data_IF_886990434101
#
_entry.id   IF_886990434101
#
_cell.length_a   1.000
_cell.length_b   1.000
_cell.length_c   1.000
_cell.angle_alpha   90.00
_cell.angle_beta   90.00
_cell.angle_gamma   90.00
#
_symmetry.space_group_name_H-M   'P 1'
#
loop_
_entity.id
_entity.type
_entity.pdbx_description
1 polymer ?
#
# COMPACT_ATOMS: atom_id res chain seq x y z
N UNK A 1 -28.94 -20.69 -21.93
CA UNK A 1 -28.58 -19.61 -22.10
C UNK A 1 -29.96 -18.80 -20.28
N UNK A 2 -29.26 -18.29 -19.49
CA UNK A 2 -29.84 -18.29 -18.07
C UNK A 2 -30.70 -17.11 -18.34
N UNK A 3 -31.89 -16.79 -18.60
CA UNK A 3 -32.10 -15.01 -18.55
C UNK A 3 -31.86 -14.79 -16.65
N UNK A 4 -30.88 -14.24 -16.04
CA UNK A 4 -30.90 -13.32 -15.24
C UNK A 4 -31.65 -12.12 -15.35
N UNK A 5 -32.78 -11.72 -14.58
CA UNK A 5 -34.13 -10.84 -14.46
C UNK A 5 -33.10 -9.27 -14.84
N UNK A 6 -33.22 -8.10 -15.50
CA UNK A 6 -32.34 -7.25 -15.72
C UNK A 6 -32.46 -6.30 -14.40
N UNK A 7 -31.46 -5.64 -13.46
CA UNK A 7 -31.25 -5.38 -12.02
C UNK A 7 -32.47 -3.90 -11.90
N UNK A 8 -33.28 -4.46 -11.10
CA UNK A 8 -33.92 -3.13 -11.08
C UNK A 8 -34.07 -2.33 -9.56
N UNK A 9 -32.86 -2.13 -9.00
CA UNK A 9 -32.66 -1.12 -7.89
C UNK A 9 -30.78 -0.89 -8.12
N UNK A 10 -30.31 0.08 -7.96
CA UNK A 10 -28.61 0.68 -8.22
C UNK A 10 -28.04 -0.91 -7.24
N UNK A 11 -28.73 -1.11 -6.22
CA UNK A 11 -28.32 -2.27 -5.14
C UNK A 11 -28.01 -3.35 -6.12
N UNK A 12 -29.14 -3.87 -6.84
CA UNK A 12 -29.23 -4.87 -7.31
C UNK A 12 -28.10 -5.00 -8.22
N UNK A 13 -27.93 -3.91 -9.34
CA UNK A 13 -26.97 -3.77 -10.24
C UNK A 13 -25.42 -4.10 -9.67
N UNK A 14 -25.40 -3.20 -8.80
CA UNK A 14 -24.18 -3.62 -7.74
C UNK A 14 -24.02 -5.02 -7.42
N UNK A 15 -24.05 -5.35 -6.83
CA UNK A 15 -24.31 -6.88 -6.36
C UNK A 15 -24.26 -8.11 -7.40
N UNK A 16 -24.88 -7.71 -8.81
CA UNK A 16 -24.50 -8.87 -10.26
C UNK A 16 -23.04 -8.05 -10.71
N UNK A 17 -22.71 -7.01 -10.46
CA UNK A 17 -21.30 -6.58 -10.77
C UNK A 17 -20.50 -6.66 -10.23
N UNK A 18 -20.29 -6.97 -8.51
CA UNK A 18 -20.01 -7.56 -7.99
C UNK A 18 -19.43 -9.10 -8.04
N UNK A 19 -20.95 -9.91 -8.49
CA UNK A 19 -20.79 -11.37 -8.55
C UNK A 19 -19.93 -11.46 -9.98
N UNK A 20 -19.97 -10.70 -10.77
CA UNK A 20 -19.71 -10.41 -12.67
C UNK A 20 -17.59 -10.66 -11.96
N UNK A 21 -17.14 -10.00 -11.05
CA UNK A 21 -15.93 -9.43 -10.89
C UNK A 21 -15.61 -10.59 -9.58
N UNK A 22 -16.09 -11.61 -9.13
CA UNK A 22 -15.79 -12.42 -8.57
C UNK A 22 -14.73 -13.25 -8.79
N UNK A 23 -13.20 -13.13 -7.75
CA UNK A 23 -12.26 -13.54 -8.04
C UNK A 23 -10.90 -12.43 -8.64
N UNK A 24 -11.66 -11.22 -9.22
CA UNK A 24 -10.47 -9.59 -9.21
C UNK A 24 -9.89 -9.59 -8.13
N UNK A 25 -9.18 -9.02 -8.38
CA UNK A 25 -8.29 -8.21 -7.65
C UNK A 25 -9.09 -7.28 -6.70
N UNK A 26 -9.26 -7.19 -5.29
CA UNK A 26 -10.44 -6.35 -4.40
C UNK A 26 -9.98 -4.68 -4.82
N UNK A 27 -8.96 -4.83 -5.23
CA UNK A 27 -8.78 -3.02 -5.47
C UNK A 27 -9.54 -2.29 -6.78
N UNK A 28 -9.58 -3.71 -7.64
CA UNK A 28 -10.24 -3.52 -8.77
C UNK A 28 -12.03 -3.60 -8.60
N UNK A 29 -11.97 -4.30 -7.71
CA UNK A 29 -13.71 -4.62 -7.30
C UNK A 29 -14.16 -3.08 -6.59
N UNK A 30 -13.47 -3.11 -5.99
CA UNK A 30 -13.68 -1.30 -5.08
C UNK A 30 -14.03 -0.20 -5.97
N UNK A 31 -12.65 0.01 -7.28
CA UNK A 31 -12.94 0.93 -7.51
C UNK A 31 -13.90 1.03 -8.89
N UNK A 32 -14.34 -0.42 -9.63
CA UNK A 32 -15.14 -0.63 -10.46
C UNK A 32 -16.65 -0.23 -9.80
N UNK A 33 -17.04 -1.12 -8.64
CA UNK A 33 -18.34 -0.71 -7.41
C UNK A 33 -18.71 1.13 -7.43
N UNK A 34 -17.54 1.92 -7.24
CA UNK A 34 -17.34 3.48 -6.72
C UNK A 34 -17.95 3.66 -7.86
N UNK A 35 -17.33 3.55 -9.41
CA UNK A 35 -17.24 4.49 -10.36
C UNK A 35 -18.80 4.19 -10.84
N UNK A 36 -19.59 3.23 -11.21
CA UNK A 36 -20.60 2.10 -11.29
C UNK A 36 -22.03 3.24 -10.58
N UNK A 37 -21.26 3.24 -9.11
CA UNK A 37 -22.65 3.45 -8.34
C UNK A 37 -22.85 5.16 -8.42
N UNK A 38 -21.55 5.72 -8.26
CA UNK A 38 -21.50 7.16 -8.94
C UNK A 38 -22.30 7.80 -10.00
N UNK A 39 -21.85 6.79 -11.32
CA UNK A 39 -22.43 7.33 -12.49
C UNK A 39 -24.39 6.77 -12.20
N UNK A 40 -24.91 5.49 -11.65
CA UNK A 40 -26.14 5.10 -11.91
C UNK A 40 -26.51 6.36 -10.95
N UNK A 41 -26.50 6.92 -9.90
CA UNK A 41 -27.12 7.88 -9.26
C UNK A 41 -26.97 9.15 -9.51
N UNK A 42 -26.02 9.15 -10.53
CA UNK A 42 -25.81 10.45 -11.58
C UNK A 42 -27.14 10.46 -12.65
N UNK A 43 -27.43 9.58 -13.06
CA UNK A 43 -28.05 9.19 -13.95
C UNK A 43 -29.70 9.17 -13.51
N UNK A 44 -29.94 8.42 -12.27
CA UNK A 44 -31.10 8.40 -11.89
C UNK A 44 -31.62 9.81 -11.13
N UNK A 45 -30.58 11.05 -10.58
CA UNK A 45 -30.69 12.20 -10.04
C UNK A 45 -30.92 13.15 -11.66
N UNK A 46 -30.59 12.91 -12.59
CA UNK A 46 -31.45 13.48 -13.60
C UNK A 46 -32.79 13.18 -14.73
N UNK A 47 -32.84 11.58 -14.06
CA UNK A 47 -34.49 11.67 -14.25
C UNK A 47 -35.28 11.44 -13.41
N UNK A 48 -35.48 12.43 -12.46
CA UNK A 48 -36.52 12.35 -11.30
C UNK A 48 -37.79 12.15 -11.56
N UNK A 49 -38.76 12.49 -12.89
CA UNK A 49 -39.86 11.72 -13.35
C UNK A 49 -39.81 10.31 -13.78
N UNK A 50 -38.81 9.58 -13.79
CA UNK A 50 -39.38 7.96 -13.99
C UNK A 50 -39.24 7.09 -13.05
N UNK A 51 -39.75 6.35 -13.11
CA UNK A 51 -39.82 4.95 -12.30
C UNK A 51 -38.13 4.34 -11.98
N UNK A 52 -37.03 3.76 -10.41
CA UNK A 52 -35.90 3.93 -11.21
C UNK A 52 -36.14 2.48 -11.07
N UNK A 53 -36.73 1.50 -11.39
CA UNK A 53 -36.43 0.37 -12.70
C UNK A 53 -36.81 0.63 -14.05
N UNK A 54 -37.59 1.49 -14.43
CA UNK A 54 -37.72 1.81 -15.64
C UNK A 54 -36.01 2.62 -16.14
N UNK A 55 -35.98 3.84 -15.26
CA UNK A 55 -34.47 4.35 -15.49
C UNK A 55 -33.58 3.18 -15.55
N UNK A 56 -33.13 2.29 -14.31
CA UNK A 56 -32.31 1.11 -14.57
C UNK A 56 -32.70 0.11 -15.87
N UNK A 57 -33.50 0.22 -16.12
CA UNK A 57 -33.57 -0.81 -17.20
C UNK A 57 -32.84 0.05 -18.51
N UNK A 58 -33.13 1.34 -18.87
CA UNK A 58 -32.64 2.47 -20.12
C UNK A 58 -31.08 2.59 -19.64
N UNK A 59 -30.85 2.69 -18.50
CA UNK A 59 -29.44 2.52 -17.92
C UNK A 59 -28.61 1.32 -18.43
N UNK A 60 -28.93 0.27 -18.01
CA UNK A 60 -28.57 -0.97 -18.21
C UNK A 60 -28.34 -0.86 -20.32
N UNK A 61 -29.13 -0.28 -20.54
CA UNK A 61 -28.92 -0.27 -22.36
C UNK A 61 -27.73 0.74 -22.79
N UNK A 62 -27.41 1.71 -22.04
CA UNK A 62 -26.83 2.47 -22.51
C UNK A 62 -25.52 2.14 -21.94
N UNK A 63 -24.95 2.39 -20.36
CA UNK A 63 -24.00 2.16 -19.47
C UNK A 63 -23.59 0.27 -19.88
N UNK A 64 -24.63 -0.41 -20.23
CA UNK A 64 -24.04 -2.07 -20.27
C UNK A 64 -24.47 -2.83 -19.28
N UNK A 65 -24.80 -4.32 -19.56
CA UNK A 65 -25.05 -4.67 -18.18
C UNK A 65 -23.72 -5.31 -17.34
N UNK A 66 -24.20 -5.84 -15.89
CA UNK A 66 -23.05 -5.91 -14.94
C UNK A 66 -22.13 -6.55 -15.89
N UNK A 67 -22.45 -7.83 -16.38
CA UNK A 67 -21.33 -8.80 -17.24
C UNK A 67 -20.24 -7.77 -17.89
N UNK A 68 -21.02 -7.13 -18.88
CA UNK A 68 -20.21 -6.31 -19.60
C UNK A 68 -19.40 -5.54 -19.37
N UNK A 69 -19.80 -4.58 -18.56
CA UNK A 69 -19.19 -3.99 -17.80
C UNK A 69 -17.77 -4.15 -16.73
N UNK A 70 -18.03 -5.44 -15.51
CA UNK A 70 -17.35 -6.23 -15.60
C UNK A 70 -16.41 -6.70 -16.57
N UNK A 71 -16.50 -6.84 -17.84
CA UNK A 71 -15.34 -7.52 -18.97
C UNK A 71 -14.84 -6.08 -19.34
N UNK A 72 -15.21 -4.93 -19.74
CA UNK A 72 -14.64 -3.95 -19.76
C UNK A 72 -13.72 -3.72 -18.79
N UNK A 73 -14.20 -3.89 -17.17
CA UNK A 73 -13.25 -3.33 -16.07
C UNK A 73 -11.96 -4.36 -16.40
N UNK A 74 -11.97 -5.38 -16.54
CA UNK A 74 -11.03 -6.64 -16.53
C UNK A 74 -9.96 -5.82 -18.04
N UNK A 75 -10.35 -6.04 -19.25
CA UNK A 75 -9.65 -5.60 -20.40
C UNK A 75 -9.53 -4.30 -20.32
N UNK A 76 -9.61 -3.93 -19.46
CA UNK A 76 -8.95 -2.26 -18.81
C UNK A 76 -7.60 -2.54 -18.46
N UNK A 77 -8.52 -3.12 -17.18
CA UNK A 77 -6.89 -3.29 -16.00
C UNK A 77 -5.98 -4.07 -16.61
N UNK A 78 -6.37 -5.18 -17.36
CA UNK A 78 -4.91 -6.12 -18.30
C UNK A 78 -4.29 -4.91 -19.25
N UNK A 79 -4.74 -4.02 -20.03
CA UNK A 79 -4.33 -3.32 -20.61
C UNK A 79 -3.47 -1.76 -20.07
N UNK A 80 -3.61 -1.60 -18.94
CA UNK A 80 -3.13 -0.98 -17.85
C UNK A 80 -2.14 -1.35 -17.53
N UNK A 81 -2.46 -2.47 -17.14
CA UNK A 81 -1.52 -3.32 -16.35
C UNK A 81 -0.04 -3.82 -17.15
N UNK A 82 -0.49 -3.62 -18.76
CA UNK A 82 0.38 -4.38 -19.81
C UNK A 82 1.47 -3.06 -20.47
N UNK A 83 0.61 -1.78 -20.16
CA UNK A 83 1.20 -0.72 -20.81
C UNK A 83 2.21 -0.32 -19.56
N UNK A 84 1.81 -0.31 -18.42
CA UNK A 84 2.57 0.22 -17.19
C UNK A 84 3.74 -0.97 -17.42
N UNK A 85 3.79 -2.21 -17.49
CA UNK A 85 4.55 -3.46 -17.49
C UNK A 85 6.21 -2.98 -17.65
N UNK A 86 7.10 -2.88 -16.75
CA UNK A 86 8.22 -2.66 -17.00
C UNK A 86 8.94 -3.78 -18.43
N UNK A 87 9.51 -3.61 -19.14
CA UNK A 87 10.39 -3.88 -20.12
C UNK A 87 11.32 -5.11 -19.87
N UNK A 88 10.44 -6.22 -20.71
CA UNK A 88 11.16 -7.89 -20.01
C UNK A 88 12.32 -7.58 -19.96
N UNK A 89 13.13 -7.88 -18.71
CA UNK A 89 14.61 -7.91 -18.68
C UNK A 89 14.77 -9.50 -18.65
N UNK A 90 16.01 -9.63 -19.77
CA UNK A 90 17.02 -11.08 -20.12
C UNK A 90 17.17 -11.33 -18.35
N UNK A 91 16.48 -12.91 -18.11
CA UNK A 91 17.01 -13.48 -16.90
C UNK A 91 18.18 -13.99 -17.07
N UNK A 92 18.74 -13.42 -15.51
CA UNK A 92 20.31 -13.91 -15.50
C UNK A 92 20.38 -15.15 -15.17
N UNK A 93 21.24 -15.62 -16.73
CA UNK A 93 21.43 -17.13 -16.71
C UNK A 93 22.12 -17.70 -15.89
N UNK A 94 23.37 -17.43 -14.77
CA UNK A 94 23.78 -17.70 -13.37
C UNK A 94 23.23 -17.18 -12.25
N UNK A 95 23.42 -17.45 -11.65
CA UNK A 95 23.10 -17.67 -9.61
C UNK A 95 23.96 -16.38 -9.09
N UNK A 96 24.88 -16.23 -9.66
CA UNK A 96 25.78 -14.75 -9.39
C UNK A 96 24.66 -14.19 -9.92
N UNK A 97 24.30 -14.25 -11.24
CA UNK A 97 23.72 -12.68 -11.97
C UNK A 97 22.08 -12.51 -11.33
N UNK A 98 21.72 -13.63 -10.81
CA UNK A 98 20.31 -13.93 -9.87
C UNK A 98 20.32 -12.81 -8.75
N UNK A 99 21.56 -13.14 -8.09
CA UNK A 99 21.78 -12.45 -6.63
C UNK A 99 22.40 -11.03 -6.99
N UNK A 100 22.90 -10.63 -7.63
CA UNK A 100 23.48 -9.21 -7.97
C UNK A 100 22.60 -8.27 -8.75
N UNK A 101 21.99 -9.31 -9.51
CA UNK A 101 20.20 -8.56 -10.03
C UNK A 101 19.49 -7.68 -9.37
N UNK A 102 19.14 -7.84 -7.75
CA UNK A 102 19.01 -6.59 -7.23
C UNK A 102 19.34 -5.23 -7.20
N UNK A 103 20.32 -4.90 -7.84
CA UNK A 103 20.74 -3.76 -7.81
C UNK A 103 20.40 -2.61 -9.08
N UNK A 104 19.80 -3.97 -9.84
CA UNK A 104 19.28 -3.34 -11.31
C UNK A 104 17.77 -3.08 -11.08
N UNK A 105 17.44 -3.70 -9.77
CA UNK A 105 15.85 -3.82 -9.64
C UNK A 105 15.29 -1.80 -8.85
N UNK A 106 14.39 -1.55 -9.85
CA UNK A 106 13.56 -0.53 -9.27
C UNK A 106 12.78 -0.43 -8.09
N UNK A 107 12.60 -1.66 -7.78
CA UNK A 107 11.46 -1.48 -6.99
C UNK A 107 12.66 -1.94 -5.94
N UNK A 108 13.56 -2.44 -5.67
CA UNK A 108 14.40 -2.96 -4.45
C UNK A 108 15.05 -1.14 -3.59
N UNK A 109 15.28 -0.38 -4.44
CA UNK A 109 15.21 0.70 -4.38
C UNK A 109 14.12 1.67 -3.50
N UNK A 110 13.55 1.79 -4.06
CA UNK A 110 11.67 2.25 -3.72
C UNK A 110 11.29 1.20 -2.67
N UNK A 111 11.35 0.38 -2.41
CA UNK A 111 11.08 -0.45 -1.01
C UNK A 111 12.21 -0.08 -0.27
N UNK A 112 13.64 0.22 -0.43
CA UNK A 112 14.53 0.52 0.42
C UNK A 112 14.15 2.45 1.46
N UNK A 113 13.96 2.97 0.13
CA UNK A 113 13.23 4.23 -0.06
C UNK A 113 11.86 4.59 1.05
N UNK A 114 10.73 2.95 1.03
CA UNK A 114 9.67 3.15 1.46
C UNK A 114 10.29 2.92 3.03
N UNK A 115 10.95 1.83 3.33
CA UNK A 115 11.70 1.38 4.89
C UNK A 115 12.40 2.49 5.73
N UNK A 116 12.75 3.51 5.19
CA UNK A 116 13.32 5.02 5.71
C UNK A 116 12.09 5.57 6.10
N UNK A 117 11.11 6.13 5.09
CA UNK A 117 10.29 6.74 4.94
C UNK A 117 9.16 6.33 6.19
N UNK A 118 8.89 5.39 6.09
CA UNK A 118 8.37 4.38 7.12
C UNK A 118 8.07 4.36 8.95
N UNK A 119 9.07 5.30 9.04
CA UNK A 119 9.67 5.42 10.33
C UNK A 119 8.73 7.22 10.99
N UNK A 120 8.92 8.12 9.37
CA UNK A 120 8.10 9.11 10.13
C UNK A 120 6.65 9.12 9.40
N UNK A 121 6.37 8.17 8.47
CA UNK A 121 4.94 7.56 8.36
C UNK A 121 4.23 6.65 9.50
N UNK A 122 4.86 5.82 10.20
CA UNK A 122 4.69 4.98 11.36
C UNK A 122 4.13 6.51 12.36
N UNK A 123 5.25 7.12 12.78
CA UNK A 123 5.03 8.16 13.87
C UNK A 123 3.53 9.37 13.60
N UNK A 124 3.92 9.19 12.51
CA UNK A 124 2.66 10.15 12.43
C UNK A 124 0.99 9.70 12.46
N UNK A 125 0.84 8.17 11.95
CA UNK A 125 -0.56 7.52 11.85
C UNK A 125 -0.45 7.04 13.16
N UNK A 126 0.49 6.63 14.10
CA UNK A 126 -0.01 6.69 15.46
C UNK A 126 -0.50 7.77 16.36
N UNK A 127 0.77 8.60 16.24
CA UNK A 127 0.29 9.72 16.90
C UNK A 127 -1.21 10.46 16.32
N UNK A 128 -1.73 10.26 15.32
CA UNK A 128 -3.09 10.61 14.51
C UNK A 128 -3.86 9.46 15.35
N UNK A 129 -4.04 8.44 15.03
CA UNK A 129 -5.01 7.19 15.62
C UNK A 129 -5.28 7.33 17.22
N UNK A 130 -3.62 7.35 18.31
CA UNK A 130 -3.85 7.17 19.45
C UNK A 130 -4.81 8.94 19.99
N UNK A 131 -4.31 9.70 19.80
CA UNK A 131 -4.57 11.25 19.48
C UNK A 131 -6.48 11.37 19.34
N UNK A 132 -6.56 10.77 18.18
CA UNK A 132 -8.01 11.29 17.71
C UNK A 132 -9.13 10.10 18.81
N UNK A 133 -8.45 8.71 19.13
CA UNK A 133 -9.02 7.89 19.97
C UNK A 133 -9.55 8.45 21.45
N UNK A 134 -8.22 9.02 21.75
CA UNK A 134 -7.84 9.23 23.10
C UNK A 134 -8.90 10.63 22.86
N UNK A 135 -9.15 11.58 22.36
CA UNK A 135 -10.04 12.71 22.36
C UNK A 135 -11.46 11.99 21.87
N UNK A 136 -11.90 11.08 21.10
CA UNK A 136 -12.83 10.54 21.23
C UNK A 136 -13.55 10.16 22.07
N UNK A 137 -13.04 8.54 22.75
CA UNK A 137 -13.31 8.58 24.04
C UNK A 137 -13.60 9.58 25.39
N UNK A 138 -12.40 10.88 25.37
CA UNK A 138 -13.23 12.01 26.24
C UNK A 138 -13.87 12.32 26.40
N UNK A 139 -14.51 12.88 24.67
CA UNK A 139 -15.43 13.70 24.35
C UNK A 139 -16.85 12.99 24.29
N UNK A 140 -16.70 11.70 24.62
CA UNK A 140 -17.78 10.55 24.16
C UNK A 140 -18.93 11.07 25.48
N UNK A 141 -18.07 11.89 26.82
CA UNK A 141 -19.24 12.23 28.04
C UNK A 141 -19.80 13.26 27.61
N UNK A 142 -19.11 14.23 26.49
CA UNK A 142 -19.75 15.22 25.80
C UNK A 142 -20.61 14.83 24.76
N UNK A 143 -21.36 15.53 24.21
CA UNK A 143 -22.58 15.70 23.12
C UNK A 143 -21.77 15.80 21.86
N UNK A 144 -20.41 16.50 21.73
CA UNK A 144 -19.80 16.89 20.76
C UNK A 144 -19.11 15.32 20.45
N UNK A 145 -18.80 14.63 21.36
CA UNK A 145 -17.67 13.19 21.23
C UNK A 145 -18.35 12.67 19.94
N UNK A 146 -19.39 12.33 19.17
CA UNK A 146 -19.90 11.89 18.08
C UNK A 146 -19.40 12.23 17.07
N UNK A 147 -19.78 13.85 16.93
CA UNK A 147 -19.59 14.83 15.48
C UNK A 147 -17.66 14.73 15.45
N UNK A 148 -17.01 14.69 16.88
CA UNK A 148 -15.81 14.65 16.51
C UNK A 148 -15.12 13.03 16.25
N UNK A 149 -15.37 12.27 16.72
CA UNK A 149 -15.10 10.91 16.04
C UNK A 149 -15.68 10.47 14.85
N UNK A 150 -16.91 11.01 14.28
CA UNK A 150 -17.20 11.19 12.47
C UNK A 150 -15.75 11.80 11.69
N UNK A 151 -15.35 12.96 12.46
CA UNK A 151 -14.53 13.77 11.12
C UNK A 151 -13.39 12.94 11.68
N UNK A 152 -13.31 12.35 12.97
CA UNK A 152 -11.47 11.62 12.52
C UNK A 152 -11.66 10.44 11.83
N UNK A 153 -12.64 9.58 11.78
CA UNK A 153 -12.78 8.52 10.76
C UNK A 153 -12.67 8.78 9.35
N UNK A 154 -13.04 10.56 9.04
CA UNK A 154 -13.17 10.65 7.95
C UNK A 154 -11.70 11.23 7.22
N UNK A 155 -10.95 11.20 8.56
CA UNK A 155 -9.50 12.13 8.69
C UNK A 155 -9.02 10.17 8.35
N UNK A 156 -8.64 9.25 8.87
CA UNK A 156 -8.06 8.15 9.14
C UNK A 156 -8.43 7.53 7.37
N UNK A 157 -9.40 7.90 6.88
CA UNK A 157 -9.79 7.26 5.90
C UNK A 157 -8.95 8.05 4.03
N UNK A 158 -9.45 9.28 4.64
CA UNK A 158 -8.16 10.45 3.59
C UNK A 158 -6.42 9.54 3.67
N UNK A 159 -5.79 9.20 5.31
CA UNK A 159 -4.95 9.07 5.30
C UNK A 159 -4.18 7.88 4.72
N UNK A 160 -5.68 6.65 4.60
CA UNK A 160 -5.10 5.44 4.03
C UNK A 160 -4.95 5.54 2.66
N UNK A 161 -6.08 6.64 2.29
CA UNK A 161 -5.98 6.77 0.30
C UNK A 161 -4.59 7.30 0.21
N UNK A 162 -4.23 7.78 0.98
CA UNK A 162 -2.62 8.36 1.00
C UNK A 162 -1.57 7.71 1.50
N UNK A 163 -1.64 6.54 1.60
CA UNK A 163 -1.10 5.94 2.16
C UNK A 163 -1.04 4.96 0.94
N UNK A 164 -2.06 4.32 0.96
CA UNK A 164 -1.94 3.19 -0.36
C UNK A 164 -1.53 3.43 -1.65
N UNK A 165 -1.63 5.25 -2.12
CA UNK A 165 -0.82 5.59 -3.15
C UNK A 165 0.72 5.59 -2.78
N UNK A 166 1.05 5.68 -1.48
CA UNK A 166 2.52 5.87 -1.25
C UNK A 166 2.80 4.03 -1.41
N UNK A 167 2.03 3.09 -1.13
CA UNK A 167 2.49 1.63 -1.35
C UNK A 167 2.20 1.16 -2.76
N UNK A 168 1.05 1.73 -3.55
CA UNK A 168 1.00 1.70 -4.73
C UNK A 168 2.08 1.93 -5.82
N UNK A 169 2.81 3.07 -5.23
CA UNK A 169 3.60 4.09 -6.25
C UNK A 169 5.08 3.41 -6.13
N UNK A 170 5.62 3.07 -4.65
CA UNK A 170 6.80 2.64 -4.22
C UNK A 170 6.92 1.23 -4.25
N UNK A 171 6.11 0.27 -3.70
CA UNK A 171 6.32 -1.15 -3.92
C UNK A 171 5.88 -1.76 -4.99
N UNK A 172 4.85 -1.01 -5.79
CA UNK A 172 3.82 -1.74 -6.78
C UNK A 172 2.61 -2.76 -6.65
N UNK A 173 2.34 -2.71 -5.68
CA UNK A 173 1.06 -3.51 -5.18
C UNK A 173 0.29 -2.67 -5.45
N UNK A 174 -1.03 -3.33 -6.38
CA UNK A 174 -2.04 -2.63 -7.06
C UNK A 174 -3.40 -2.41 -5.61
N UNK A 175 -3.53 -0.88 -5.41
CA UNK A 175 -4.49 -0.55 -3.76
C UNK A 175 -5.70 0.24 -4.85
N UNK A 176 -6.64 0.36 -4.31
CA UNK A 176 -7.86 0.78 -4.51
C UNK A 176 -7.54 2.52 -4.80
N UNK A 177 -8.05 2.95 -5.82
CA UNK A 177 -7.96 4.68 -5.87
C UNK A 177 -8.84 5.50 -5.56
N UNK A 178 -9.87 4.52 -5.46
CA UNK A 178 -11.59 5.46 -4.52
C UNK A 178 -11.80 4.81 -3.26
N UNK A 179 -12.21 6.38 -2.43
CA UNK A 179 -12.82 5.72 -1.19
C UNK A 179 -14.08 4.95 -1.51
N UNK A 180 -14.50 4.02 -0.35
CA UNK A 180 -16.25 3.35 -0.38
C UNK A 180 -17.12 4.46 -0.66
N UNK A 181 -17.83 4.63 -1.75
CA UNK A 181 -19.65 5.33 -1.28
C UNK A 181 -20.33 5.23 -0.29
N UNK A 182 -20.26 6.64 0.13
CA UNK A 182 -21.08 6.63 1.18
C UNK A 182 -22.45 6.63 1.05
N UNK A 183 -23.24 5.51 1.49
CA UNK A 183 -24.82 5.58 1.21
C UNK A 183 -25.44 6.28 1.48
N UNK A 184 -25.85 7.33 0.36
CA UNK A 184 -26.94 8.44 0.01
C UNK A 184 -28.16 7.93 0.62
N UNK A 185 -28.95 8.52 1.35
CA UNK A 185 -30.49 8.20 1.54
C UNK A 185 -30.57 7.56 2.74
N UNK A 186 -29.45 7.40 3.39
CA UNK A 186 -30.10 6.58 4.60
C UNK A 186 -29.86 7.50 5.98
N UNK A 187 -30.93 7.69 6.97
CA UNK A 187 -30.62 8.91 7.87
C UNK A 187 -29.51 8.58 8.86
N UNK A 188 -28.98 9.71 9.46
CA UNK A 188 -27.78 10.08 10.04
C UNK A 188 -27.35 9.44 10.87
N UNK A 189 -27.91 8.74 11.70
CA UNK A 189 -28.56 7.57 13.01
C UNK A 189 -27.67 6.42 12.60
N UNK A 190 -28.46 5.93 11.51
CA UNK A 190 -28.06 4.72 10.63
C UNK A 190 -26.32 4.81 9.88
N UNK A 191 -25.77 5.58 9.19
CA UNK A 191 -24.70 6.32 8.77
C UNK A 191 -23.88 6.00 9.99
N UNK A 192 -23.96 6.59 11.09
CA UNK A 192 -22.92 6.73 12.27
C UNK A 192 -23.36 5.54 12.32
N UNK A 193 -24.21 4.21 12.69
CA UNK A 193 -23.94 3.04 13.18
C UNK A 193 -23.23 2.05 12.15
N UNK A 194 -23.69 2.41 11.10
CA UNK A 194 -22.62 1.81 9.93
C UNK A 194 -21.51 2.15 9.98
N UNK A 195 -21.02 3.11 10.16
CA UNK A 195 -19.68 3.31 10.19
C UNK A 195 -18.45 3.00 11.27
N UNK A 196 -19.54 2.69 12.90
CA UNK A 196 -19.01 2.31 13.71
C UNK A 196 -19.05 0.79 13.90
N UNK A 197 -19.86 0.18 13.11
CA UNK A 197 -19.70 -1.34 12.80
C UNK A 197 -18.99 -1.71 11.84
N UNK A 198 -18.64 -0.85 10.65
CA UNK A 198 -17.34 -1.01 9.68
C UNK A 198 -16.37 -1.65 9.97
N UNK A 199 -15.86 -2.98 10.04
CA UNK A 199 -14.57 -3.67 10.11
C UNK A 199 -13.77 -2.95 9.81
N UNK A 200 -13.69 -2.43 8.44
CA UNK A 200 -12.68 -0.87 7.80
C UNK A 200 -12.24 -0.22 9.09
N UNK A 201 -13.28 0.78 9.35
CA UNK A 201 -12.58 1.68 10.28
C UNK A 201 -11.68 0.82 10.77
N UNK A 202 -12.28 -0.07 12.02
CA UNK A 202 -11.18 -0.84 12.74
C UNK A 202 -9.87 -1.31 12.21
N UNK A 203 -9.63 -1.78 11.09
CA UNK A 203 -8.29 -2.53 10.49
C UNK A 203 -8.20 -1.08 10.07
N UNK A 204 -8.46 -0.41 9.54
CA UNK A 204 -7.29 1.15 8.93
C UNK A 204 -6.55 1.69 10.64
N UNK A 205 -7.33 1.60 11.27
CA UNK A 205 -6.98 2.50 12.96
C UNK A 205 -5.75 1.32 13.62
N UNK A 206 -6.19 0.06 13.34
CA UNK A 206 -5.62 -1.02 13.81
C UNK A 206 -3.96 -0.63 12.82
N UNK A 207 -4.30 -0.68 11.67
CA UNK A 207 -3.17 -0.31 10.56
C UNK A 207 -2.10 0.44 11.03
N UNK A 208 -2.66 1.92 11.41
CA UNK A 208 -1.97 2.94 11.97
C UNK A 208 -1.39 2.98 13.02
N UNK A 209 -1.69 2.13 13.82
CA UNK A 209 -1.81 1.86 15.49
C UNK A 209 0.04 0.65 15.46
N UNK A 210 -0.06 -0.12 14.63
CA UNK A 210 1.01 -1.14 14.25
C UNK A 210 2.19 -0.46 12.93
N UNK A 211 1.81 0.43 12.68
CA UNK A 211 2.44 1.08 11.20
C UNK A 211 4.04 2.07 12.33
N UNK A 212 3.65 2.18 13.49
CA UNK A 212 4.70 2.71 14.09
C UNK A 212 6.07 1.73 14.55
N UNK A 213 5.61 0.18 15.39
CA UNK A 213 6.42 -0.63 15.50
C UNK A 213 7.19 -1.29 14.71
N UNK A 214 6.33 -1.14 13.17
CA UNK A 214 6.80 -1.77 11.93
C UNK A 214 7.69 -0.94 11.20
N UNK A 215 7.23 0.46 10.97
CA UNK A 215 8.52 1.78 10.75
C UNK A 215 9.80 1.48 11.30
N UNK A 216 9.73 1.36 12.60
CA UNK A 216 11.08 1.49 13.69
C UNK A 216 11.23 -0.20 13.08
N UNK A 217 11.06 -1.29 12.98
CA UNK A 217 11.88 -2.09 12.38
C UNK A 217 12.74 -2.08 10.84
N UNK A 218 11.31 -1.57 10.40
CA UNK A 218 12.26 -1.39 8.84
C UNK A 218 13.42 -0.43 8.43
N UNK A 219 13.14 0.48 9.54
CA UNK A 219 14.36 1.93 9.25
C UNK A 219 15.25 1.24 9.82
N UNK A 220 15.39 0.46 11.29
CA UNK A 220 16.12 -0.74 11.88
C UNK A 220 17.33 -0.97 11.15
N UNK A 221 16.07 -2.25 10.21
CA UNK A 221 16.98 -3.08 9.53
C UNK A 221 17.54 -2.48 8.46
N UNK A 222 16.90 -1.45 7.57
CA UNK A 222 17.88 -0.71 6.63
C UNK A 222 18.77 0.16 6.84
N UNK A 223 18.98 0.90 8.04
CA UNK A 223 20.35 1.56 8.38
C UNK A 223 21.12 0.96 8.95
N UNK A 224 21.06 -0.07 9.58
CA UNK A 224 21.85 -1.11 10.53
C UNK A 224 23.00 -1.82 9.08
N UNK A 225 21.63 -2.50 8.22
CA UNK A 225 22.04 -3.35 7.31
C UNK A 225 23.15 -2.35 6.32
N UNK A 226 22.62 -1.22 5.49
CA UNK A 226 23.17 -0.39 5.32
C UNK A 226 24.63 -0.04 5.80
N UNK A 227 24.49 0.57 6.76
CA UNK A 227 25.48 0.92 7.34
C UNK A 227 26.91 -0.12 7.88
N UNK A 228 26.38 -1.31 8.29
CA UNK A 228 27.26 -2.42 8.47
C UNK A 228 28.13 -2.71 7.33
N UNK A 229 27.39 -2.91 6.36
CA UNK A 229 27.72 -3.05 4.90
C UNK A 229 28.53 -2.15 4.15
N UNK A 230 28.59 -1.12 3.75
CA UNK A 230 29.22 0.34 3.71
C UNK A 230 30.53 0.27 4.78
N UNK A 231 30.24 -0.34 5.83
CA UNK A 231 31.17 0.11 6.89
C UNK A 231 32.70 -1.26 6.45
N UNK A 232 32.18 -2.02 6.48
CA UNK A 232 32.87 -3.36 5.81
C UNK A 232 33.67 -2.89 4.28
N UNK A 233 32.93 -2.76 3.42
CA UNK A 233 33.16 -2.55 2.25
C UNK A 233 34.74 -1.10 2.28
N UNK A 234 34.14 0.19 2.86
CA UNK A 234 34.45 1.31 2.79
C UNK A 234 36.03 1.14 3.83
N UNK A 235 35.74 0.39 4.90
CA UNK A 235 36.67 0.38 5.92
C UNK A 235 37.62 -0.77 5.17
N UNK A 236 37.52 -1.23 4.19
CA UNK A 236 38.58 -2.72 4.09
C UNK A 236 39.18 -2.16 2.66
N UNK A 237 38.60 -1.22 1.68
CA UNK A 237 39.19 -0.17 0.97
C UNK A 237 40.16 0.79 1.41
N UNK A 238 39.89 1.05 2.96
CA UNK A 238 40.83 2.67 3.42
C UNK A 238 42.26 1.88 3.98
N UNK A 239 41.46 0.68 4.40
CA UNK A 239 42.74 0.14 5.24
C UNK A 239 43.86 -0.30 4.00
N UNK A 240 43.36 -0.70 2.96
CA UNK A 240 44.45 -1.14 2.10
C UNK A 240 44.76 -0.36 1.22
N UNK A 241 44.16 0.86 0.86
CA UNK A 241 44.74 2.40 0.86
C UNK A 241 46.02 3.19 1.36
N UNK A 242 45.67 3.15 2.85
CA UNK A 242 46.58 3.47 4.36
C UNK A 242 47.59 2.68 3.96
N UNK A 243 47.98 1.24 3.72
CA UNK A 243 49.06 0.24 3.92
C UNK A 243 49.42 0.38 2.41
N UNK A 244 48.78 1.10 1.26
CA UNK A 244 49.82 1.14 0.40
C UNK A 244 49.90 2.77 0.02
N UNK A 245 49.73 3.03 1.36
CA UNK A 245 51.25 4.54 1.45
C UNK A 245 50.42 6.02 0.99
N UNK A 246 48.62 5.63 0.68
CA UNK A 246 47.65 6.77 0.40
C UNK A 246 47.30 7.00 1.40
N UNK A 247 47.28 8.21 2.16
CA UNK A 247 47.26 8.90 3.54
C UNK A 247 48.29 8.56 4.63
N UNK A 248 48.36 9.94 5.84
CA UNK A 248 48.90 9.80 6.60
C UNK A 248 48.49 9.37 7.95
N UNK A 249 48.40 8.76 8.68
CA UNK A 249 48.19 7.83 9.88
C UNK A 249 46.64 6.91 9.78
N UNK A 250 46.60 6.27 10.94
CA UNK A 250 45.63 5.54 10.78
C UNK A 250 43.96 6.13 10.87
N UNK A 251 43.26 5.75 10.64
CA UNK A 251 41.57 6.13 10.53
C UNK A 251 41.77 6.20 12.14
N UNK A 252 41.64 7.83 12.35
CA UNK A 252 40.92 8.17 14.23
C UNK A 252 39.44 9.07 14.28
N UNK A 253 38.47 8.32 14.44
CA UNK A 253 37.52 9.09 14.86
C UNK A 253 37.48 9.11 16.40
N UNK A 254 37.12 10.62 16.50
CA UNK A 254 37.15 10.71 18.17
C UNK A 254 38.16 10.32 18.76
N UNK A 255 39.22 10.72 18.71
CA UNK A 255 40.97 10.33 19.39
C UNK A 255 40.86 8.30 19.96
N UNK A 256 39.84 8.04 18.86
CA UNK A 256 40.22 6.27 18.71
C UNK A 256 40.94 5.85 17.57
N UNK A 257 41.80 5.27 17.52
CA UNK A 257 42.37 4.09 16.21
C UNK A 257 41.18 3.31 16.15
N UNK A 258 40.62 3.36 15.33
CA UNK A 258 40.33 2.21 14.42
C UNK A 258 41.12 1.26 13.99
N UNK A 259 40.92 0.07 14.10
CA UNK A 259 41.80 -1.19 13.52
C UNK A 259 41.32 -1.33 12.32
N UNK A 260 42.37 -0.83 11.14
CA UNK A 260 41.32 -1.62 9.27
C UNK A 260 41.89 -3.19 9.50
N UNK A 261 40.67 -4.13 8.83
CA UNK A 261 41.51 -4.95 8.94
C UNK A 261 43.33 -5.34 8.25
N UNK A 262 43.83 -6.57 8.74
CA UNK A 262 44.92 -6.71 8.24
C UNK A 262 45.86 -6.68 6.69
N UNK A 263 46.14 -6.44 5.90
CA UNK A 263 46.31 -6.49 4.64
C UNK A 263 45.72 -7.62 3.91
N UNK A 264 45.66 -8.85 4.73
CA UNK A 264 45.80 -10.46 4.35
C UNK A 264 43.82 -10.68 4.39
N UNK A 265 43.56 -10.01 5.41
CA UNK A 265 42.02 -9.99 5.69
C UNK A 265 41.21 -9.33 5.07
N UNK A 266 41.70 -8.13 4.56
CA UNK A 266 40.94 -6.67 4.01
C UNK A 266 40.64 -6.95 2.91
N UNK A 267 40.65 -7.63 2.00
CA UNK A 267 39.88 -8.36 0.69
C UNK A 267 38.71 -9.25 0.78
N UNK A 268 39.07 -10.10 1.76
CA UNK A 268 37.71 -11.20 2.57
C UNK A 268 36.58 -10.47 3.14
N UNK A 269 37.11 -9.43 4.04
CA UNK A 269 36.01 -8.39 4.63
C UNK A 269 35.69 -7.51 3.90
N UNK A 270 35.91 -6.96 2.63
CA UNK A 270 35.25 -6.68 1.51
C UNK A 270 34.48 -6.94 0.73
N UNK A 271 34.76 -8.43 0.41
CA UNK A 271 33.92 -9.63 -0.26
C UNK A 271 32.63 -9.63 0.90
N UNK A 272 32.67 -10.07 1.76
CA UNK A 272 31.61 -10.14 2.86
C UNK A 272 30.99 -8.96 3.14
N UNK A 273 31.63 -7.61 3.29
CA UNK A 273 31.00 -6.71 3.12
C UNK A 273 29.62 -6.47 2.01
N UNK A 274 29.89 -6.53 0.41
CA UNK A 274 29.30 -6.76 -0.50
C UNK A 274 28.31 -8.08 -0.48
N UNK A 275 28.71 -8.91 -0.36
CA UNK A 275 27.37 -10.37 0.37
C UNK A 275 26.49 -9.64 1.24
N UNK A 276 27.07 -9.22 2.38
CA UNK A 276 26.34 -8.28 3.23
C UNK A 276 25.18 -7.59 2.40
N UNK A 277 25.42 -6.78 1.82
CA UNK A 277 24.62 -5.93 1.69
C UNK A 277 23.83 -5.99 0.01
N UNK A 278 24.08 -7.02 -0.50
CA UNK A 278 23.30 -7.90 -1.16
C UNK A 278 22.61 -8.55 -0.82
N UNK A 279 22.47 -8.73 0.57
CA UNK A 279 21.80 -9.59 0.79
C UNK A 279 20.50 -8.74 1.85
N UNK A 280 21.26 -7.77 2.24
CA UNK A 280 20.05 -6.99 2.92
C UNK A 280 19.19 -6.19 1.75
N UNK A 281 19.70 -6.04 0.51
CA UNK A 281 18.73 -5.43 -1.24
C UNK A 281 17.90 -6.53 -0.57
N UNK A 282 18.19 -7.59 -0.83
CA UNK A 282 17.28 -9.08 -1.28
C UNK A 282 16.47 -9.29 -0.05
N UNK A 283 16.94 -8.30 0.97
CA UNK A 283 15.77 -8.68 2.02
C UNK A 283 14.80 -7.44 2.42
N UNK A 284 15.32 -6.11 1.78
CA UNK A 284 14.43 -4.94 1.68
C UNK A 284 13.30 -5.02 0.68
N UNK A 285 13.73 -5.84 -0.62
CA UNK A 285 12.57 -6.30 -1.46
C UNK A 285 11.52 -7.33 -1.04
N UNK A 286 12.03 -8.28 -0.09
CA UNK A 286 11.44 -8.89 0.77
C UNK A 286 10.10 -8.35 1.50
N UNK A 287 10.80 -7.59 2.25
CA UNK A 287 9.90 -6.70 3.66
C UNK A 287 9.07 -5.79 2.42
N UNK A 288 9.36 -4.89 1.36
CA UNK A 288 8.37 -4.61 0.69
C UNK A 288 7.28 -5.28 0.23
N UNK A 289 7.65 -6.60 -0.49
CA UNK A 289 6.18 -6.67 -0.85
C UNK A 289 5.54 -7.86 0.25
N UNK A 290 5.90 -7.92 1.41
CA UNK A 290 5.49 -8.58 3.00
C UNK A 290 4.36 -7.21 2.81
N UNK A 291 4.88 -6.04 3.14
CA UNK A 291 4.41 -4.85 3.76
C UNK A 291 3.02 -4.56 2.76
N UNK A 292 3.11 -4.31 1.53
CA UNK A 292 2.33 -4.19 0.38
C UNK A 292 1.21 -5.48 0.50
N UNK A 293 1.29 -6.30 0.89
CA UNK A 293 0.39 -7.47 1.03
C UNK A 293 -0.44 -7.52 2.23
N UNK A 294 0.30 -7.10 3.50
CA UNK A 294 -0.16 -6.82 4.79
C UNK A 294 -1.23 -5.39 4.46
N UNK A 295 -0.75 -4.00 3.98
CA UNK A 295 -1.32 -2.93 3.67
C UNK A 295 -2.57 -3.20 3.25
N UNK A 296 -2.68 -3.72 2.37
CA UNK A 296 -3.81 -4.44 1.22
C UNK A 296 -4.33 -5.42 1.94
N UNK A 297 -4.56 -6.02 2.75
CA UNK A 297 -5.13 -6.76 3.38
C UNK A 297 -5.88 -6.28 4.68
N UNK A 298 -5.79 -4.94 5.04
CA UNK A 298 -6.18 -4.56 6.01
C UNK A 298 -6.84 -2.78 5.63
N UNK A 299 -6.00 -2.36 4.49
CA UNK A 299 -6.31 -1.27 4.02
C UNK A 299 -8.29 -1.24 3.02
N UNK A 300 -8.15 -2.81 2.22
CA UNK A 300 -9.02 -2.73 0.96
C UNK A 300 -9.87 -3.38 1.76
N UNK A 301 -11.49 -2.81 1.26
CA UNK A 301 -12.58 -3.54 1.76
C UNK A 301 -12.42 -5.24 1.16
N UNK A 302 -12.64 -6.21 1.99
CA UNK A 302 -12.73 -7.73 1.62
C UNK A 302 -14.45 -7.86 1.62
N UNK A 303 -14.72 -7.82 0.50
CA UNK A 303 -16.51 -8.16 0.69
C UNK A 303 -16.13 -10.05 1.56
N UNK A 304 -17.31 -9.62 2.62
CA UNK A 304 -17.92 -10.73 3.13
C UNK A 304 -18.37 -11.45 2.39
N UNK A 305 -17.73 -12.48 1.95
CA UNK A 305 -18.63 -13.98 1.49
C UNK A 305 -20.10 -13.89 2.46
N UNK A 306 -20.94 -13.61 2.38
CA UNK A 306 -22.43 -14.36 3.24
C UNK A 306 -22.37 -15.66 2.35
#
# INVERSE_FOLDING_TARGET
MNQRTAPRSIEQYLAALREALAGEDPALIQDALYDAEEYLRAEVAANPGRNEADTLELIASTYGAPEEVAAAYRMTEQQVRTALAPPPRKAPRTLLGRFFGVYGDSRAWTALFFMLLSLVTGIFYFTVTVTGLSMSAGLIMLIIGIPFFLLFVGFTRVLALAEGRLVEGLLGQRMPRRPVYPSKGMPILQRIKEMLVDRRTWTTMFYFLIMLPLGILYFMVAIIGITVSLGLVFGSIAGLLLEAGVGTGGISVDHEIYFAPTPALAPFVLVLGVLLLTAVMHLVRGIGRAHGTLAKHLLVARASAT
#
